data_IF_179292343402
#
_entry.id   IF_179292343402
#
_cell.length_a   1.000
_cell.length_b   1.000
_cell.length_c   1.000
_cell.angle_alpha   90.00
_cell.angle_beta   90.00
_cell.angle_gamma   90.00
#
_symmetry.space_group_name_H-M   'P 1'
#
loop_
_entity.id
_entity.type
_entity.pdbx_description
1 polymer ?
#
# COMPACT_ATOMS: atom_id res chain seq x y z
N UNK A 1 6.02 2.27 -10.32
CA UNK A 1 4.50 2.95 -9.57
C UNK A 1 4.43 1.75 -8.59
N UNK A 2 3.36 2.99 -7.75
CA UNK A 2 3.33 2.13 -6.62
C UNK A 2 1.85 2.08 -6.05
N UNK A 3 2.09 0.71 -5.47
CA UNK A 3 -0.07 0.06 -5.21
C UNK A 3 -0.57 0.91 -4.44
N UNK A 4 -1.86 1.56 -4.39
CA UNK A 4 -3.18 2.27 -3.89
C UNK A 4 -4.14 1.33 -4.69
N UNK A 5 -4.88 1.20 -2.98
CA UNK A 5 -6.06 1.04 -3.26
C UNK A 5 -6.77 1.36 -2.37
N UNK A 6 -8.18 1.52 -3.02
CA UNK A 6 -9.39 2.19 -1.90
C UNK A 6 -10.09 1.47 -1.85
N UNK A 7 -10.97 1.10 -0.77
CA UNK A 7 -12.08 0.31 -0.84
C UNK A 7 -13.20 0.83 0.40
N UNK A 8 -14.55 0.23 0.69
CA UNK A 8 -15.06 0.81 1.39
C UNK A 8 -16.28 -0.73 2.12
N UNK A 9 -16.30 -0.49 3.40
CA UNK A 9 -16.98 -1.12 3.79
C UNK A 9 -18.43 -0.54 4.10
N UNK A 10 -19.27 -1.77 3.84
CA UNK A 10 -20.74 -1.27 4.30
C UNK A 10 -21.44 -2.67 5.07
N UNK A 11 -22.75 -2.27 5.90
CA UNK A 11 -23.50 -2.98 6.53
C UNK A 11 -23.45 -4.61 5.36
N UNK A 12 -23.82 -5.45 6.41
CA UNK A 12 -24.27 -6.62 5.97
C UNK A 12 -24.01 -8.10 5.35
N UNK A 13 -24.66 -9.07 5.03
CA UNK A 13 -23.93 -10.38 5.13
C UNK A 13 -22.67 -10.64 4.72
N UNK A 14 -21.49 -10.94 5.01
CA UNK A 14 -20.05 -11.05 4.16
C UNK A 14 -20.40 -12.51 3.03
N UNK A 15 -20.92 -13.37 3.61
CA UNK A 15 -21.45 -14.37 2.56
C UNK A 15 -21.97 -13.67 1.53
N UNK A 16 -22.63 -12.58 1.35
CA UNK A 16 -23.01 -12.35 0.01
C UNK A 16 -22.50 -11.40 -0.54
N UNK A 17 -21.93 -11.12 -1.91
CA UNK A 17 -21.45 -10.79 -3.01
C UNK A 17 -22.40 -9.12 -2.85
N UNK A 18 -21.38 -8.11 -3.04
CA UNK A 18 -22.39 -7.00 -3.44
C UNK A 18 -22.16 -7.28 -5.15
N UNK A 19 -23.16 -6.17 -5.64
CA UNK A 19 -23.78 -6.07 -7.21
C UNK A 19 -22.51 -5.94 -7.91
N UNK A 20 -21.30 -6.09 -7.74
CA UNK A 20 -19.85 -5.95 -8.69
C UNK A 20 -19.45 -7.43 -8.74
N UNK A 21 -19.97 -8.59 -7.73
CA UNK A 21 -20.17 -9.77 -8.40
C UNK A 21 -18.55 -10.77 -7.55
N UNK A 22 -17.89 -9.18 -6.80
CA UNK A 22 -16.19 -9.74 -6.66
C UNK A 22 -16.15 -9.61 -5.16
N UNK A 23 -16.43 -8.18 -4.59
CA UNK A 23 -16.66 -7.84 -3.25
C UNK A 23 -17.14 -7.87 -2.55
N UNK A 24 -17.25 -8.63 -1.13
CA UNK A 24 -17.87 -9.25 0.24
C UNK A 24 -18.04 -7.86 0.94
N UNK A 25 -19.43 -7.87 1.37
CA UNK A 25 -19.56 -7.30 2.75
C UNK A 25 -18.63 -7.33 3.55
N UNK A 26 -18.12 -6.53 4.42
CA UNK A 26 -16.77 -6.10 4.88
C UNK A 26 -17.43 -5.12 6.13
N UNK A 27 -17.67 -5.54 7.17
CA UNK A 27 -18.36 -4.85 8.45
C UNK A 27 -16.49 -4.31 8.59
N UNK A 28 -16.90 -3.15 9.25
CA UNK A 28 -15.92 -2.21 9.51
C UNK A 28 -14.93 -2.52 11.03
N UNK A 29 -15.76 -3.26 12.22
CA UNK A 29 -15.12 -4.22 13.20
C UNK A 29 -14.45 -5.14 13.15
N UNK A 30 -14.76 -5.79 11.68
CA UNK A 30 -13.78 -6.61 11.16
C UNK A 30 -12.56 -6.45 10.51
N UNK A 31 -12.45 -5.58 9.68
CA UNK A 31 -11.63 -4.35 9.14
C UNK A 31 -10.22 -4.05 9.93
N UNK A 32 -11.13 -3.53 11.60
CA UNK A 32 -10.29 -2.65 12.47
C UNK A 32 -9.74 -4.06 12.81
N UNK A 33 -10.15 -5.13 13.44
CA UNK A 33 -9.17 -6.23 14.03
C UNK A 33 -8.54 -6.84 12.82
N UNK A 34 -8.88 -6.85 12.07
CA UNK A 34 -7.86 -7.39 10.80
C UNK A 34 -6.34 -6.71 10.57
N UNK A 35 -6.94 -5.17 10.81
CA UNK A 35 -5.48 -4.68 10.61
C UNK A 35 -4.98 -4.19 11.81
N UNK A 36 -5.46 -4.28 13.02
CA UNK A 36 -4.74 -4.27 14.36
C UNK A 36 -4.06 -5.68 14.79
N UNK A 37 -4.30 -6.71 14.27
CA UNK A 37 -4.12 -7.57 14.89
C UNK A 37 -4.65 -8.19 15.80
N UNK A 38 -6.14 -7.94 16.13
CA UNK A 38 -6.39 -8.42 17.14
C UNK A 38 -7.70 -9.33 17.38
N UNK A 39 -8.05 -10.04 18.63
CA UNK A 39 -8.82 -11.03 18.68
C UNK A 39 -8.82 -12.09 17.63
N UNK A 40 -9.68 -12.73 16.96
CA UNK A 40 -9.28 -13.72 15.98
C UNK A 40 -7.65 -13.66 15.28
N UNK A 41 -7.53 -12.24 14.67
CA UNK A 41 -6.51 -12.10 13.94
C UNK A 41 -5.03 -12.19 14.79
N UNK A 42 -5.49 -12.41 16.29
CA UNK A 42 -3.85 -12.22 17.04
C UNK A 42 -2.88 -13.25 16.20
N UNK A 43 -3.53 -14.32 15.95
CA UNK A 43 -2.08 -15.41 15.34
C UNK A 43 -2.14 -14.96 14.12
N UNK A 44 -3.16 -14.50 13.44
CA UNK A 44 -2.91 -14.83 11.73
C UNK A 44 -1.71 -14.13 10.80
N UNK A 45 -1.33 -14.86 10.63
CA UNK A 45 0.10 -14.83 9.65
C UNK A 45 1.81 -14.14 10.87
N UNK A 46 1.36 -14.54 12.34
CA UNK A 46 2.37 -13.82 12.75
C UNK A 46 3.89 -14.95 12.62
N UNK A 47 3.99 -15.72 11.74
CA UNK A 47 5.02 -15.69 11.57
C UNK A 47 5.63 -15.71 10.03
N UNK A 48 5.16 -14.38 9.32
CA UNK A 48 5.44 -14.34 8.37
C UNK A 48 5.30 -12.43 7.99
N UNK A 49 4.66 -11.79 8.94
CA UNK A 49 4.31 -10.71 8.88
C UNK A 49 4.49 -9.93 10.42
N UNK A 50 5.04 -9.01 10.60
CA UNK A 50 4.70 -8.11 11.53
C UNK A 50 3.87 -6.59 11.15
N UNK A 51 3.50 -6.35 12.66
CA UNK A 51 2.77 -5.51 12.80
C UNK A 51 3.52 -3.90 13.03
N UNK A 52 4.20 -3.40 12.71
CA UNK A 52 4.94 -2.26 12.96
C UNK A 52 4.10 -1.50 13.89
N UNK A 53 3.25 -0.97 13.77
CA UNK A 53 2.84 0.28 13.84
C UNK A 53 1.53 0.30 13.92
N UNK A 54 0.37 0.65 15.09
CA UNK A 54 -0.93 0.81 15.14
C UNK A 54 -1.30 2.04 15.80
N UNK A 55 -2.21 3.13 15.56
CA UNK A 55 -2.97 3.89 16.24
C UNK A 55 -3.82 4.19 15.92
N UNK A 56 -4.88 4.69 16.75
CA UNK A 56 -5.66 5.81 16.09
C UNK A 56 -5.89 6.83 16.79
N UNK A 57 -6.90 7.43 15.69
CA UNK A 57 -6.92 9.20 15.94
C UNK A 57 -8.00 9.67 15.53
N UNK A 58 -8.65 10.95 16.13
CA UNK A 58 -9.88 11.54 16.47
C UNK A 58 -11.02 10.92 16.61
N UNK A 59 -10.92 10.00 17.90
CA UNK A 59 -11.92 8.94 18.45
C UNK A 59 -12.90 10.16 19.33
N UNK A 60 -14.09 9.83 18.72
CA UNK A 60 -15.24 10.75 20.02
C UNK A 60 -14.74 10.05 21.65
N UNK A 61 -15.07 10.89 22.41
CA UNK A 61 -14.81 10.57 23.88
C UNK A 61 -15.35 9.78 24.11
N UNK A 62 -16.33 9.31 23.85
CA UNK A 62 -17.33 7.61 24.53
C UNK A 62 -16.57 6.24 24.00
N UNK A 63 -15.46 6.62 23.32
CA UNK A 63 -14.14 5.18 22.84
C UNK A 63 -13.72 5.06 24.03
N UNK A 64 -13.21 6.07 24.86
CA UNK A 64 -12.92 6.04 26.38
C UNK A 64 -11.47 4.75 25.83
N UNK A 65 -10.13 5.19 24.82
CA UNK A 65 -9.52 4.25 24.66
C UNK A 65 -9.52 2.79 24.58
N UNK A 66 -10.85 2.78 24.17
CA UNK A 66 -11.20 1.45 23.29
C UNK A 66 -11.58 1.54 21.85
N UNK A 67 -10.76 1.90 20.80
CA UNK A 67 -10.96 2.43 19.53
C UNK A 67 -11.83 1.03 18.94
N UNK A 68 -12.02 -0.09 19.01
CA UNK A 68 -12.77 -1.09 18.23
C UNK A 68 -14.35 -0.47 19.03
N UNK A 69 -14.81 0.10 20.06
CA UNK A 69 -16.00 0.54 20.13
C UNK A 69 -16.62 1.44 19.06
N UNK A 70 -15.47 2.17 18.26
CA UNK A 70 -15.78 3.24 17.28
C UNK A 70 -16.45 2.37 16.21
N UNK A 71 -15.62 1.15 15.78
CA UNK A 71 -15.93 0.71 14.82
C UNK A 71 -17.03 -0.92 15.19
N UNK A 72 -17.54 -1.30 15.78
CA UNK A 72 -18.25 -1.68 16.45
C UNK A 72 -20.05 -0.90 16.18
N UNK A 73 -19.79 0.71 16.69
CA UNK A 73 -20.57 1.64 17.12
C UNK A 73 -21.43 1.96 15.44
N UNK A 74 -20.20 2.05 14.47
CA UNK A 74 -20.28 2.35 13.11
C UNK A 74 -21.02 1.13 12.08
N UNK A 75 -20.91 0.14 12.52
CA UNK A 75 -22.11 -0.95 12.05
C UNK A 75 -22.82 -1.51 12.58
N UNK A 76 -22.90 -1.12 13.48
CA UNK A 76 -24.35 -0.99 14.11
C UNK A 76 -25.50 0.25 13.61
N UNK A 77 -25.09 1.47 14.07
CA UNK A 77 -25.83 2.46 14.24
C UNK A 77 -25.98 3.10 12.66
N UNK A 78 -25.17 2.41 11.43
CA UNK A 78 -25.05 3.54 10.62
C UNK A 78 -26.12 2.35 9.34
N UNK A 79 -27.48 2.79 8.47
CA UNK A 79 -27.91 2.28 7.58
C UNK A 79 -27.01 1.14 7.03
N UNK A 80 -28.14 0.28 6.34
CA UNK A 80 -27.67 -0.59 6.02
C UNK A 80 -27.27 -0.13 4.20
N UNK A 81 -27.90 0.74 3.95
CA UNK A 81 -27.62 1.39 2.30
C UNK A 81 -26.14 2.11 2.57
N UNK A 82 -25.82 2.74 3.88
CA UNK A 82 -24.23 3.71 3.80
C UNK A 82 -23.27 3.11 4.20
N UNK A 83 -22.31 3.56 3.62
CA UNK A 83 -20.74 3.22 4.06
C UNK A 83 -20.49 3.49 5.42
N UNK A 84 -19.90 2.55 6.15
CA UNK A 84 -19.65 2.19 7.38
C UNK A 84 -18.46 3.24 7.87
N UNK A 85 -17.75 2.65 7.34
CA UNK A 85 -15.94 3.18 7.08
C UNK A 85 -15.46 2.55 5.59
N UNK A 86 -14.56 3.68 5.45
CA UNK A 86 -13.48 3.47 4.21
C UNK A 86 -12.43 2.69 4.93
N UNK A 87 -11.58 1.93 3.62
CA UNK A 87 -10.16 1.55 3.86
C UNK A 87 -9.55 1.60 2.61
N UNK A 88 -7.97 2.58 3.00
CA UNK A 88 -7.36 2.71 1.88
C UNK A 88 -6.00 1.32 2.19
N UNK A 89 -5.28 1.16 1.62
CA UNK A 89 -4.21 1.00 1.32
C UNK A 89 -3.13 0.79 0.50
N UNK A 90 -1.52 1.34 1.53
CA UNK A 90 -0.51 1.62 0.20
C UNK A 90 0.70 1.06 0.17
N UNK A 91 1.05 0.97 -0.56
CA UNK A 91 2.48 0.26 -0.26
C UNK A 91 3.75 1.65 -0.05
N UNK A 92 4.30 1.11 1.21
CA UNK A 92 5.40 2.04 1.18
C UNK A 92 6.80 1.56 0.96
N UNK A 93 7.62 2.45 0.94
CA UNK A 93 8.77 2.14 -0.22
C UNK A 93 9.46 1.51 1.53
N UNK A 94 10.25 0.47 0.73
CA UNK A 94 11.18 -0.36 2.12
C UNK A 94 12.36 -0.22 2.37
N UNK A 95 12.65 0.74 1.48
CA UNK A 95 14.25 1.29 1.63
C UNK A 95 13.84 3.05 3.15
N UNK A 96 12.85 2.93 3.37
CA UNK A 96 12.57 3.91 4.79
C UNK A 96 12.91 2.89 5.71
N UNK A 97 13.23 3.49 6.50
CA UNK A 97 13.68 2.84 8.06
C UNK A 97 11.78 2.64 8.38
N UNK A 98 11.12 1.49 9.76
CA UNK A 98 10.22 2.04 10.31
C UNK A 98 9.92 3.37 11.02
N UNK A 99 10.46 4.09 11.52
CA UNK A 99 10.48 5.46 11.99
C UNK A 99 9.76 6.17 11.20
N UNK A 100 10.90 6.33 10.14
CA UNK A 100 10.33 7.13 8.82
C UNK A 100 9.17 6.45 8.03
N UNK A 101 8.61 5.45 7.99
CA UNK A 101 7.14 5.02 7.99
C UNK A 101 6.61 5.14 8.62
N UNK A 102 6.45 5.27 10.13
CA UNK A 102 5.71 5.85 10.64
C UNK A 102 5.50 7.19 10.67
N UNK A 103 6.42 8.34 10.55
CA UNK A 103 6.03 9.50 10.39
C UNK A 103 5.56 9.44 8.49
N UNK A 104 5.70 8.71 7.92
CA UNK A 104 4.78 9.17 6.27
C UNK A 104 3.55 8.69 6.39
N UNK A 105 3.34 7.64 7.14
CA UNK A 105 1.84 6.85 7.54
C UNK A 105 0.73 8.10 8.29
N UNK A 106 1.43 9.00 9.22
CA UNK A 106 1.19 9.58 9.92
C UNK A 106 0.58 11.03 9.01
N UNK A 107 1.58 11.46 8.62
CA UNK A 107 1.62 12.46 7.34
C UNK A 107 0.17 12.25 6.33
N UNK A 108 0.48 11.02 5.73
CA UNK A 108 -0.90 10.39 5.17
C UNK A 108 -2.39 10.34 5.33
N UNK A 109 -2.07 9.77 6.53
CA UNK A 109 -3.35 9.95 7.21
C UNK A 109 -3.97 11.36 7.96
N UNK A 110 -2.66 12.09 8.31
CA UNK A 110 -2.70 13.67 8.54
C UNK A 110 -3.81 14.45 7.22
N UNK A 111 -3.41 14.11 6.00
CA UNK A 111 -3.95 14.47 4.34
C UNK A 111 -5.18 14.33 4.32
N UNK A 112 -5.19 13.15 4.54
CA UNK A 112 -6.38 12.23 4.28
C UNK A 112 -7.74 12.51 5.40
N UNK A 113 -7.19 12.16 6.49
CA UNK A 113 -8.17 12.50 7.46
C UNK A 113 -8.01 13.25 8.83
N UNK A 114 -7.06 13.81 8.93
CA UNK A 114 -6.82 14.35 9.85
C UNK A 114 -6.75 15.45 9.69
N UNK A 115 -6.82 16.32 8.86
CA UNK A 115 -6.98 18.16 8.46
C UNK A 115 -9.07 18.09 8.86
N UNK A 116 -9.56 16.89 8.40
CA UNK A 116 -11.19 17.45 8.89
C UNK A 116 -11.35 16.29 10.08
N UNK A 117 -10.77 15.74 11.10
CA UNK A 117 -10.97 15.60 11.93
C UNK A 117 -11.50 13.99 12.20
N UNK A 118 -11.44 13.28 11.01
CA UNK A 118 -12.21 12.04 10.71
C UNK A 118 -11.50 10.86 11.67
N UNK A 119 -12.45 10.31 12.80
CA UNK A 119 -11.86 9.14 13.11
C UNK A 119 -11.16 8.03 12.43
N UNK A 120 -10.28 7.87 12.70
CA UNK A 120 -9.17 6.37 11.59
C UNK A 120 -7.87 5.61 13.01
N UNK A 121 -8.39 4.38 12.31
CA UNK A 121 -7.34 3.71 12.92
C UNK A 121 -5.90 3.45 11.70
N UNK A 122 -4.63 3.68 12.02
CA UNK A 122 -3.65 3.23 10.89
C UNK A 122 -3.21 2.02 11.55
N UNK A 123 -2.74 1.15 10.62
CA UNK A 123 -1.68 0.55 11.09
C UNK A 123 -0.59 0.22 9.95
N UNK A 124 0.64 -0.24 10.19
CA UNK A 124 1.89 -0.49 9.20
C UNK A 124 2.05 -2.15 9.56
N UNK A 125 1.70 -3.04 7.96
CA UNK A 125 1.99 -4.67 8.30
C UNK A 125 3.17 -4.31 7.20
N UNK A 126 3.95 -5.53 7.63
CA UNK A 126 5.74 -5.73 6.85
C UNK A 126 5.72 -7.47 6.66
N UNK A 127 5.31 -7.91 5.00
CA UNK A 127 5.41 -9.29 5.10
C UNK A 127 6.48 -9.37 4.11
N UNK A 128 6.85 -10.56 4.25
CA UNK A 128 7.72 -10.98 3.69
C UNK A 128 7.10 -11.47 2.10
N UNK A 129 7.62 -11.05 0.90
CA UNK A 129 7.15 -11.71 -0.42
C UNK A 129 7.00 -12.88 -0.43
N UNK A 130 5.86 -13.24 -0.90
CA UNK A 130 5.19 -14.45 -1.36
C UNK A 130 5.95 -15.12 -2.71
N UNK A 131 6.72 -14.54 -3.35
CA UNK A 131 7.23 -14.28 -4.84
C UNK A 131 8.71 -14.70 -4.58
N UNK A 132 9.73 -14.67 -3.88
CA UNK A 132 10.87 -14.59 -3.84
C UNK A 132 11.37 -14.85 -2.33
N UNK A 133 10.71 -14.79 -1.45
CA UNK A 133 10.74 -15.59 0.17
C UNK A 133 11.89 -14.57 1.13
N UNK A 134 12.05 -13.39 0.57
CA UNK A 134 12.99 -12.78 0.93
C UNK A 134 12.43 -11.21 0.96
N UNK A 135 11.96 -10.53 -0.10
CA UNK A 135 11.64 -9.06 -0.22
C UNK A 135 10.88 -8.69 0.82
N UNK A 136 10.97 -7.87 1.72
CA UNK A 136 10.16 -6.89 2.60
C UNK A 136 8.91 -6.48 1.93
N UNK A 137 7.72 -5.69 2.23
CA UNK A 137 6.51 -5.41 1.78
C UNK A 137 5.75 -4.57 2.45
N UNK A 138 6.35 -3.61 3.70
CA UNK A 138 5.95 -2.73 4.07
C UNK A 138 4.70 -1.78 3.61
N UNK A 139 3.57 -2.17 3.80
CA UNK A 139 2.09 -1.12 3.53
C UNK A 139 1.55 -0.63 4.87
N UNK A 140 0.77 0.41 4.32
CA UNK A 140 0.39 1.03 5.41
C UNK A 140 -1.87 0.99 4.97
N UNK A 141 -2.16 0.18 6.38
CA UNK A 141 -3.71 0.77 6.28
C UNK A 141 -4.30 1.26 6.71
N UNK A 142 -4.93 2.22 6.22
CA UNK A 142 -5.71 3.49 6.83
C UNK A 142 -7.34 3.22 6.64
N UNK A 143 -7.67 2.77 7.95
CA UNK A 143 -9.36 2.80 7.96
C UNK A 143 -9.66 3.91 8.47
N UNK A 144 -10.63 4.04 8.17
CA UNK A 144 -11.27 5.63 8.55
C UNK A 144 -13.17 6.21 8.58
N UNK A 145 -13.54 6.34 9.45
CA UNK A 145 -15.11 6.92 8.91
C UNK A 145 -14.82 8.15 8.31
N UNK A 146 -15.83 8.54 7.04
CA UNK A 146 -16.17 9.34 6.59
C UNK A 146 -16.73 10.47 7.42
N UNK A 147 -17.47 10.23 8.41
CA UNK A 147 -17.92 10.94 9.49
C UNK A 147 -16.58 12.22 9.56
N UNK A 148 -17.22 13.52 9.94
CA UNK A 148 -16.21 14.40 10.99
C UNK A 148 -16.54 15.26 12.14
N UNK A 149 -15.26 15.01 12.97
CA UNK A 149 -15.62 15.80 14.32
C UNK A 149 -15.55 17.43 14.26
N UNK A 150 -15.24 17.83 13.54
CA UNK A 150 -14.74 19.18 13.59
C UNK A 150 -15.79 20.67 13.99
N UNK A 151 -17.26 20.16 13.96
CA UNK A 151 -18.21 20.80 14.50
C UNK A 151 -17.56 20.71 16.15
N UNK A 152 -16.98 19.95 16.79
CA UNK A 152 -17.03 19.64 18.33
C UNK A 152 -17.78 19.43 18.76
N UNK A 153 -19.24 19.12 18.05
CA UNK A 153 -20.45 18.77 18.91
C UNK A 153 -20.46 17.17 19.43
N UNK A 154 -20.51 17.09 21.00
CA UNK A 154 -20.22 15.34 21.51
C UNK A 154 -22.02 15.37 20.96
N UNK A 155 -21.50 13.78 20.72
CA UNK A 155 -22.86 13.39 20.14
C UNK A 155 -22.48 11.77 20.83
N UNK A 156 -23.69 11.17 21.60
CA UNK A 156 -23.61 9.52 21.71
C UNK A 156 -23.27 8.78 20.28
N UNK A 157 -22.95 7.65 20.58
CA UNK A 157 -22.87 6.57 19.54
C UNK A 157 -24.18 6.85 18.56
N UNK A 158 -25.16 6.38 19.39
CA UNK A 158 -26.43 6.01 18.43
C UNK A 158 -26.92 6.91 17.16
N UNK A 159 -26.40 9.04 17.97
CA UNK A 159 -26.45 9.91 17.19
C UNK A 159 -25.41 10.51 16.40
N UNK A 160 -24.07 10.24 16.58
CA UNK A 160 -23.11 10.37 15.67
C UNK A 160 -23.35 10.05 14.07
N UNK A 161 -23.93 8.58 14.10
CA UNK A 161 -24.42 7.87 12.67
C UNK A 161 -25.54 7.85 12.18
N UNK A 162 -25.94 8.99 12.52
CA UNK A 162 -27.37 9.05 11.77
C UNK A 162 -26.99 10.97 11.48
N UNK A 163 -28.20 10.66 9.90
CA UNK A 163 -28.02 11.75 9.15
C UNK A 163 -27.73 13.37 9.72
N UNK A 164 -26.92 13.91 8.82
CA UNK A 164 -26.36 14.78 9.34
C UNK A 164 -27.32 16.40 9.15
N UNK A 165 -27.97 17.18 10.08
CA UNK A 165 -29.10 18.21 9.45
C UNK A 165 -28.62 19.38 9.94
N UNK A 166 -28.57 20.28 8.74
CA UNK A 166 -27.94 21.23 8.40
C UNK A 166 -28.15 22.50 8.97
N UNK A 167 -29.59 22.57 9.49
CA UNK A 167 -30.13 23.85 10.41
C UNK A 167 -29.89 23.14 11.52
N UNK A 168 -29.72 22.25 11.98
CA UNK A 168 -29.77 21.96 13.57
C UNK A 168 -28.91 20.86 13.75
N UNK A 169 -27.64 20.94 13.53
CA UNK A 169 -26.56 20.20 13.64
C UNK A 169 -26.41 18.99 15.00
N UNK A 170 -26.69 19.89 15.81
CA UNK A 170 -27.04 19.02 17.50
C UNK A 170 -28.25 18.00 17.93
N UNK A 171 -28.97 18.02 16.46
CA UNK A 171 -30.15 17.17 16.64
C UNK A 171 -29.22 16.10 15.44
N UNK A 172 -28.82 16.15 14.93
CA UNK A 172 -28.21 15.03 13.87
C UNK A 172 -27.12 14.45 14.29
N UNK A 173 -26.72 13.76 13.68
CA UNK A 173 -25.71 12.86 13.82
C UNK A 173 -24.29 13.66 12.32
N UNK A 174 -22.94 13.47 12.90
CA UNK A 174 -22.01 14.06 12.45
C UNK A 174 -21.67 14.30 10.71
N UNK A 175 -21.50 15.91 10.12
CA UNK A 175 -21.54 16.08 9.27
C UNK A 175 -20.48 14.53 8.61
N UNK A 176 -20.75 14.59 6.79
CA UNK A 176 -20.32 13.21 6.31
C UNK A 176 -19.33 14.25 5.51
N UNK A 177 -17.84 14.18 5.23
CA UNK A 177 -17.29 14.47 4.62
C UNK A 177 -16.64 13.74 3.22
N UNK A 178 -18.05 14.11 1.92
CA UNK A 178 -17.32 13.44 0.93
C UNK A 178 -16.28 13.52 0.13
N UNK A 179 -16.59 12.75 -1.41
CA UNK A 179 -15.78 13.49 -2.32
C UNK A 179 -16.46 14.65 -2.59
N UNK A 180 -17.38 14.71 -3.31
CA UNK A 180 -18.14 15.98 -3.08
C UNK A 180 -18.34 17.22 -1.81
N UNK A 181 -18.12 16.99 -1.07
CA UNK A 181 -18.29 17.83 0.29
C UNK A 181 -16.08 18.52 -0.48
N UNK A 182 -15.86 17.78 -0.44
CA UNK A 182 -14.05 18.00 -1.41
C UNK A 182 -13.78 18.92 -2.43
N UNK A 183 -14.90 19.02 -2.90
CA UNK A 183 -14.77 19.43 -4.39
C UNK A 183 -14.36 17.94 -5.29
N UNK A 184 -13.69 17.33 -5.01
CA UNK A 184 -13.01 16.56 -5.92
C UNK A 184 -14.31 15.46 -6.99
N UNK A 185 -15.28 15.20 -6.69
CA UNK A 185 -16.46 13.87 -6.92
C UNK A 185 -15.79 12.93 -7.34
N UNK A 186 -15.83 12.43 -8.65
CA UNK A 186 -15.58 11.37 -9.05
C UNK A 186 -13.79 11.49 -9.19
N UNK A 187 -12.85 12.15 -8.99
CA UNK A 187 -11.25 12.13 -9.06
C UNK A 187 -10.99 12.24 -7.54
N UNK A 188 -11.83 11.76 -6.69
CA UNK A 188 -10.98 11.69 -5.14
C UNK A 188 -10.11 10.13 -5.59
N UNK A 189 -10.24 9.76 -5.90
CA UNK A 189 -8.94 8.66 -5.79
C UNK A 189 -7.66 9.18 -6.66
N UNK A 190 -8.01 10.04 -8.06
CA UNK A 190 -6.71 10.30 -8.41
C UNK A 190 -6.04 11.38 -7.38
N UNK A 191 -7.16 12.25 -6.77
CA UNK A 191 -6.41 13.25 -5.65
C UNK A 191 -5.95 12.48 -5.08
N UNK A 192 -6.21 10.81 -4.34
CA UNK A 192 -5.19 10.94 -3.30
C UNK A 192 -4.14 10.23 -3.48
N UNK A 193 -4.15 9.27 -4.74
CA UNK A 193 -3.02 8.69 -5.63
C UNK A 193 -1.93 9.68 -5.75
N UNK A 194 -2.17 11.43 -6.18
CA UNK A 194 -1.27 12.17 -6.80
C UNK A 194 -0.67 12.87 -5.47
N UNK A 195 -1.62 13.28 -4.11
CA UNK A 195 -0.59 13.82 -3.38
C UNK A 195 -0.13 12.15 -2.02
N UNK A 196 -0.23 10.96 -2.61
CA UNK A 196 0.64 10.04 -2.17
C UNK A 196 1.74 9.73 -2.62
N UNK A 197 2.11 10.02 -3.88
CA UNK A 197 3.11 10.11 -4.62
C UNK A 197 4.03 11.36 -4.08
N UNK A 198 3.33 12.15 -3.97
CA UNK A 198 3.76 13.73 -3.53
C UNK A 198 4.72 13.40 -2.42
N UNK A 199 3.98 12.85 -1.65
CA UNK A 199 4.60 12.66 -0.38
C UNK A 199 5.26 11.74 -0.01
N UNK A 200 5.23 10.63 -0.63
CA UNK A 200 6.24 9.26 -0.43
C UNK A 200 7.78 9.87 -1.37
N UNK A 201 7.29 10.81 -2.43
CA UNK A 201 8.75 11.26 -3.45
C UNK A 201 9.27 12.04 -1.54
N UNK A 202 9.18 13.00 -1.39
CA UNK A 202 9.27 14.04 -0.90
C UNK A 202 9.84 13.45 0.89
N UNK A 203 9.06 12.37 1.19
CA UNK A 203 10.20 11.57 2.31
C UNK A 203 11.62 10.36 1.38
N UNK A 204 11.50 9.86 0.28
CA UNK A 204 12.18 9.20 -0.30
C UNK A 204 13.33 10.56 -0.48
N UNK A 205 13.26 11.38 -1.08
CA UNK A 205 14.51 12.47 -1.59
C UNK A 205 14.93 12.77 -0.33
N UNK A 206 14.53 12.93 0.97
CA UNK A 206 15.16 13.41 2.40
C UNK A 206 16.04 12.29 3.06
N UNK A 207 15.41 10.94 2.54
CA UNK A 207 15.94 10.31 3.50
C UNK A 207 16.43 8.75 3.17
N UNK A 208 16.02 8.22 1.77
CA UNK A 208 16.61 7.45 0.84
C UNK A 208 16.58 7.59 -0.27
N UNK A 209 17.45 8.65 -0.93
CA UNK A 209 16.96 9.09 -2.29
C UNK A 209 17.43 8.54 -3.34
N UNK A 210 18.39 7.03 -3.02
CA UNK A 210 18.93 5.68 -3.69
C UNK A 210 18.38 4.26 -3.54
N UNK A 211 18.53 4.14 -4.36
CA UNK A 211 18.07 2.75 -3.66
C UNK A 211 19.21 1.42 -4.70
N UNK A 212 18.96 0.56 -4.25
CA UNK A 212 19.94 -0.86 -5.02
C UNK A 212 18.67 -1.70 -5.57
N UNK A 213 19.19 -1.52 -7.05
CA UNK A 213 18.14 -2.87 -7.80
C UNK A 213 18.77 -3.23 -8.64
N UNK A 214 18.29 -5.16 -8.67
CA UNK A 214 19.27 -6.01 -9.75
C UNK A 214 18.16 -6.09 -10.66
N UNK A 215 18.81 -6.06 -11.79
CA UNK A 215 19.12 -6.52 -13.12
C UNK A 215 20.15 -7.23 -13.64
N UNK A 216 19.35 -8.45 -14.10
CA UNK A 216 19.90 -9.69 -14.45
C UNK A 216 21.11 -9.64 -13.91
N UNK A 217 21.35 -10.00 -12.53
CA UNK A 217 22.15 -10.33 -11.70
C UNK A 217 23.44 -8.94 -11.39
N UNK A 218 23.26 -7.73 -12.04
CA UNK A 218 23.97 -6.96 -11.86
C UNK A 218 22.56 -5.52 -10.81
N UNK A 219 23.87 -5.56 -9.79
CA UNK A 219 23.47 -4.56 -8.62
C UNK A 219 23.87 -2.39 -9.64
N UNK A 220 22.69 -2.61 -9.10
CA UNK A 220 22.55 -0.74 -9.79
C UNK A 220 22.20 -0.23 -8.60
N UNK A 221 23.02 1.07 -8.33
CA UNK A 221 22.48 2.25 -7.43
C UNK A 221 21.52 3.16 -8.38
N UNK A 222 20.58 3.41 -7.91
CA UNK A 222 19.48 4.41 -9.08
C UNK A 222 18.61 5.10 -8.29
N UNK A 223 18.14 6.09 -8.78
CA UNK A 223 17.43 6.97 -8.08
C UNK A 223 16.14 5.94 -7.32
N UNK A 224 15.73 6.80 -6.06
CA UNK A 224 14.21 6.54 -5.73
C UNK A 224 13.00 7.14 -5.70
N UNK A 225 12.63 6.58 -6.66
CA UNK A 225 11.07 7.96 -6.63
C UNK A 225 9.83 6.52 -7.29
N UNK A 226 8.56 7.13 -6.78
CA UNK A 226 7.42 6.47 -7.32
C UNK A 226 6.84 7.45 -8.44
N UNK A 227 5.65 6.87 -8.69
CA UNK A 227 4.78 7.44 -9.53
C UNK A 227 3.25 7.00 -9.42
N UNK A 228 1.97 7.38 -8.92
CA UNK A 228 0.96 7.37 -9.53
C UNK A 228 0.56 6.96 -10.60
N UNK A 229 0.77 7.06 -11.50
CA UNK A 229 0.09 6.75 -13.01
C UNK A 229 0.29 5.36 -13.22
N UNK A 230 -0.84 4.96 -14.38
CA UNK A 230 -0.76 3.43 -14.62
C UNK A 230 0.81 3.23 -15.83
N UNK A 231 0.67 2.04 -15.89
CA UNK A 231 1.99 1.58 -16.92
C UNK A 231 1.74 2.76 -18.20
N UNK A 232 0.53 2.35 -18.72
CA UNK A 232 -0.27 3.05 -19.85
C UNK A 232 -0.09 4.43 -19.73
N UNK A 233 0.00 4.89 -18.95
CA UNK A 233 0.33 7.01 -18.95
C UNK A 233 1.14 6.97 -19.13
N UNK A 234 1.93 6.03 -18.11
CA UNK A 234 3.45 6.40 -17.77
C UNK A 234 4.44 6.29 -18.91
N UNK A 235 3.94 4.96 -19.73
CA UNK A 235 4.51 4.90 -20.70
C UNK A 235 3.49 6.11 -22.50
N UNK A 236 2.58 6.39 -22.51
CA UNK A 236 2.39 7.55 -23.05
C UNK A 236 3.12 8.86 -22.96
N UNK A 237 3.70 8.74 -21.37
CA UNK A 237 4.37 10.60 -20.80
C UNK A 237 5.68 9.88 -21.27
N UNK A 238 6.43 9.00 -21.03
CA UNK A 238 7.67 8.62 -21.02
C UNK A 238 8.37 8.30 -21.97
N UNK A 239 7.60 7.39 -22.58
CA UNK A 239 7.95 7.01 -24.40
C UNK A 239 8.17 5.24 -23.73
N UNK A 240 7.92 5.27 -22.80
CA UNK A 240 8.23 3.72 -22.26
C UNK A 240 7.66 2.73 -22.55
N UNK A 241 7.85 1.22 -22.71
CA UNK A 241 6.73 -0.08 -22.62
C UNK A 241 6.81 -0.88 -21.91
N UNK A 242 6.59 -0.20 -20.70
CA UNK A 242 6.17 -1.03 -19.35
C UNK A 242 4.66 -1.70 -19.14
N UNK A 243 4.51 -3.21 -18.90
CA UNK A 243 3.47 -4.08 -18.99
C UNK A 243 3.39 -4.21 -17.35
N UNK A 244 1.74 -4.62 -17.71
CA UNK A 244 1.03 -5.08 -16.37
C UNK A 244 1.65 -6.37 -15.64
N UNK A 245 2.28 -6.10 -14.20
CA UNK A 245 2.01 -7.19 -13.82
C UNK A 245 0.78 -8.44 -13.25
N UNK A 246 0.67 -9.54 -13.76
CA UNK A 246 -0.54 -10.35 -13.43
C UNK A 246 -0.63 -10.58 -12.46
N UNK A 247 -1.59 -10.89 -11.54
CA UNK A 247 -1.57 -11.01 -10.55
C UNK A 247 -1.76 -12.97 -10.22
N UNK A 248 -1.49 -13.29 -9.67
CA UNK A 248 -1.81 -15.32 -9.07
C UNK A 248 -3.00 -15.06 -8.56
N UNK A 249 -4.06 -15.73 -9.09
CA UNK A 249 -5.44 -16.07 -8.43
C UNK A 249 -5.16 -16.66 -7.20
N UNK A 250 -5.58 -16.22 -5.76
CA UNK A 250 -5.71 -16.40 -4.52
C UNK A 250 -6.54 -17.98 -4.19
N UNK A 251 -7.10 -18.05 -4.97
CA UNK A 251 -7.52 -19.86 -4.77
C UNK A 251 -6.52 -20.95 -5.66
N UNK A 252 -5.49 -20.41 -5.81
CA UNK A 252 -4.40 -21.16 -6.30
C UNK A 252 -3.38 -21.00 -5.31
N UNK A 253 -2.82 -19.95 -4.82
CA UNK A 253 -1.66 -19.88 -4.09
C UNK A 253 -1.60 -20.99 -2.73
N UNK A 254 -2.92 -21.01 -2.21
CA UNK A 254 -3.01 -22.69 -0.84
C UNK A 254 -3.83 -23.89 -1.36
N UNK A 255 -3.90 -24.17 -2.67
CA UNK A 255 -4.06 -25.36 -3.18
C UNK A 255 -2.84 -26.60 -2.68
N UNK A 256 -3.24 -27.20 -2.60
CA UNK A 256 -2.30 -28.56 -2.66
C UNK A 256 -2.33 -29.50 -3.87
N UNK A 257 -2.82 -29.19 -5.23
CA UNK A 257 -3.29 -29.89 -6.04
C UNK A 257 -1.50 -29.51 -6.90
N UNK A 258 -1.35 -30.56 -7.33
CA UNK A 258 0.48 -30.31 -8.24
C UNK A 258 -0.01 -29.88 -8.89
N UNK A 259 -1.19 -29.95 -10.07
CA UNK A 259 -1.59 -29.13 -11.33
C UNK A 259 -1.38 -27.23 -11.00
N UNK A 260 -2.02 -26.98 -9.85
CA UNK A 260 -2.36 -25.58 -9.57
C UNK A 260 -1.30 -25.19 -9.49
N UNK A 261 -0.20 -26.06 -8.54
CA UNK A 261 1.16 -25.82 -8.02
C UNK A 261 2.00 -25.65 -9.26
N UNK A 262 1.69 -26.22 -10.51
CA UNK A 262 2.51 -25.67 -11.83
C UNK A 262 1.91 -24.58 -12.30
N UNK A 263 0.97 -24.54 -12.79
CA UNK A 263 0.71 -23.44 -13.09
C UNK A 263 0.86 -22.02 -12.27
N UNK A 264 0.98 -21.99 -10.36
CA UNK A 264 1.92 -20.97 -9.50
C UNK A 264 3.05 -20.60 -10.03
N UNK A 265 3.65 -21.66 -10.34
CA UNK A 265 5.32 -21.65 -10.78
C UNK A 265 5.11 -20.65 -12.52
N UNK A 266 4.38 -21.08 -13.11
CA UNK A 266 4.24 -20.68 -13.99
C UNK A 266 4.05 -18.87 -14.17
N UNK A 267 2.89 -18.75 -13.41
CA UNK A 267 2.79 -17.65 -12.75
C UNK A 267 3.90 -16.47 -12.31
N UNK A 268 4.46 -17.43 -11.42
CA UNK A 268 5.53 -16.97 -10.73
C UNK A 268 6.80 -16.73 -11.79
N UNK A 269 7.30 -17.14 -12.73
CA UNK A 269 8.25 -16.88 -13.33
C UNK A 269 7.77 -16.37 -14.15
N UNK A 270 6.95 -15.92 -15.38
CA UNK A 270 6.07 -14.71 -15.62
C UNK A 270 6.13 -13.08 -15.27
N UNK A 271 5.44 -13.45 -13.79
CA UNK A 271 5.97 -12.12 -13.14
C UNK A 271 7.34 -11.29 -13.18
N UNK A 272 7.95 -12.80 -12.58
CA UNK A 272 9.58 -12.27 -12.51
C UNK A 272 10.23 -11.80 -13.83
N UNK A 273 9.65 -12.69 -14.73
CA UNK A 273 10.41 -11.95 -16.09
C UNK A 273 9.48 -10.51 -16.78
N UNK A 274 8.84 -9.98 -16.19
CA UNK A 274 7.40 -8.72 -16.40
C UNK A 274 8.77 -7.74 -15.63
N UNK A 275 8.51 -8.56 -14.42
CA UNK A 275 9.32 -7.47 -13.35
C UNK A 275 10.64 -6.83 -13.70
N UNK A 276 11.82 -8.25 -14.46
CA UNK A 276 12.89 -7.62 -14.57
C UNK A 276 13.02 -6.69 -15.66
N UNK A 277 12.08 -6.97 -16.71
CA UNK A 277 11.84 -6.66 -18.56
C UNK A 277 11.66 -4.96 -18.16
N UNK A 278 10.81 -4.37 -16.92
CA UNK A 278 10.43 -3.31 -16.40
C UNK A 278 11.48 -2.48 -15.86
N UNK A 279 12.13 -2.88 -14.82
CA UNK A 279 12.91 -2.43 -14.36
C UNK A 279 14.38 -2.03 -15.26
N UNK A 280 14.72 -2.74 -16.36
CA UNK A 280 15.19 -2.81 -17.72
C UNK A 280 14.97 -1.51 -18.36
N UNK A 281 13.86 -1.57 -18.49
CA UNK A 281 13.33 -0.56 -19.54
C UNK A 281 13.25 0.31 -18.39
N UNK A 282 12.96 0.97 -17.35
CA UNK A 282 12.76 1.75 -16.20
C UNK A 282 14.59 2.79 -16.48
N UNK A 283 15.74 1.68 -15.96
CA UNK A 283 16.83 1.91 -15.48
C UNK A 283 18.17 1.60 -17.06
N UNK A 284 17.39 1.77 -17.94
CA UNK A 284 17.94 1.48 -19.50
C UNK A 284 19.24 1.84 -19.07
N UNK A 285 19.50 3.23 -19.22
CA UNK A 285 21.19 4.13 -19.21
C UNK A 285 21.89 3.66 -18.08
N UNK A 286 21.57 3.25 -17.12
CA UNK A 286 22.09 3.37 -15.71
C UNK A 286 22.86 1.53 -16.36
N UNK A 287 21.85 0.64 -16.33
CA UNK A 287 22.23 -0.79 -16.73
C UNK A 287 23.06 -1.00 -17.89
N UNK A 288 23.20 0.26 -19.13
CA UNK A 288 23.96 0.30 -20.06
C UNK A 288 25.27 0.53 -19.81
N UNK A 289 25.46 1.75 -19.27
CA UNK A 289 26.77 2.11 -18.54
C UNK A 289 27.36 1.06 -17.44
N UNK A 290 27.04 0.11 -16.78
CA UNK A 290 27.25 -0.72 -15.38
C UNK A 290 27.52 -1.88 -16.66
N UNK A 291 27.20 -2.18 -17.66
CA UNK A 291 27.65 -3.55 -18.23
C UNK A 291 28.68 -3.31 -19.20
N UNK A 292 28.57 -1.43 -19.33
CA UNK A 292 30.45 -1.51 -20.48
C UNK A 292 31.07 -1.13 -19.42
N UNK A 293 31.04 -0.77 -17.77
CA UNK A 293 32.28 -0.76 -16.87
C UNK A 293 32.42 -2.32 -16.49
N UNK A 294 31.25 -3.18 -16.52
CA UNK A 294 31.97 -4.86 -16.43
C UNK A 294 32.61 -5.47 -17.54
N UNK A 295 32.16 -4.94 -18.92
CA UNK A 295 33.24 -5.77 -19.95
C UNK A 295 34.56 -4.74 -19.56
N UNK A 296 35.12 -3.59 -19.47
CA UNK A 296 35.99 -2.85 -19.62
C UNK A 296 36.70 -3.38 -18.35
N UNK A 297 35.97 -3.78 -17.20
CA UNK A 297 37.18 -4.95 -15.76
C UNK A 297 37.29 -6.03 -16.71
N UNK A 298 36.42 -6.84 -17.30
CA UNK A 298 36.95 -7.96 -17.59
C UNK A 298 38.35 -8.28 -18.43
N UNK A 299 38.06 -7.30 -19.46
CA UNK A 299 39.47 -7.01 -20.61
C UNK A 299 40.29 -6.42 -19.78
N UNK A 300 40.25 -5.60 -19.14
CA UNK A 300 41.10 -5.40 -18.36
C UNK A 300 42.28 -6.39 -17.40
N UNK A 301 41.35 -7.25 -16.59
CA UNK A 301 41.60 -8.26 -15.99
C UNK A 301 42.59 -9.59 -16.75
N UNK A 302 41.47 -9.86 -17.85
CA UNK A 302 41.98 -10.67 -19.19
C UNK A 302 43.64 -10.37 -19.38
N UNK A 303 44.12 -8.83 -19.62
CA UNK A 303 45.28 -8.42 -20.33
C UNK A 303 46.07 -8.30 -19.21
N UNK A 304 45.79 -7.75 -17.61
CA UNK A 304 46.95 -8.46 -16.28
C UNK A 304 46.77 -10.02 -16.64
N UNK A 305 46.25 -10.58 -17.11
CA UNK A 305 46.42 -11.98 -16.15
C UNK A 305 47.04 -12.67 -17.61
N UNK A 306 47.40 -12.59 -18.32
CA UNK A 306 48.01 -12.57 -19.63
C UNK A 306 49.67 -12.09 -19.75
N UNK A 307 49.50 -10.86 -19.37
CA UNK A 307 50.79 -10.64 -18.97
C UNK A 307 51.41 -11.01 -17.50
N UNK A 308 50.65 -11.46 -17.54
CA UNK A 308 51.36 -12.73 -15.78
C UNK A 308 52.17 -13.80 -16.12
N UNK A 309 51.17 -14.30 -17.10
CA UNK A 309 51.71 -16.45 -17.41
C UNK A 309 52.96 -15.73 -18.11
N UNK A 310 53.27 -14.82 -18.83
CA UNK A 310 54.11 -14.67 -19.87
C UNK A 310 55.52 -14.06 -19.12
N UNK A 311 55.35 -13.53 -17.66
CA UNK A 311 56.38 -13.39 -17.23
C UNK A 311 57.00 -14.72 -15.85
N UNK A 312 56.04 -15.74 -15.98
CA UNK A 312 56.43 -17.29 -15.49
C UNK A 312 57.23 -18.30 -16.28
N UNK A 313 58.07 -17.90 -17.27
CA UNK A 313 58.60 -18.92 -17.69
C UNK A 313 59.84 -18.19 -18.07
N UNK A 314 60.97 -18.11 -16.93
CA UNK A 314 62.40 -18.06 -16.71
C UNK A 314 62.43 -18.63 -15.54
N UNK A 315 63.04 -19.90 -15.50
CA UNK A 315 63.77 -20.47 -14.40
C UNK A 315 64.14 -21.61 -14.54
#
# INVERSE_FOLDING_TARGET
MYYFHLSHNVKGNSQIKLSDGHSKYRLSKSAYHYITRTLYFSKHKSEIEELEYCSSYHMPAWVDNHPDQFWYAADQYTSVTRRTSSHITIALPKELDKNRRIELSEMLMHEFCGQYKMPCTIAIHNHVAALDGQSEQPHLHLLFSEKSMLDNIQRLPEQFFKQYRQKNPEKGGALKITADVLGFSRNILFHYRTKTEKIINEFLEKYAPTKIVEIHGLKLEVSSAVSCLSNEDYNKKYGTKLKNVPQIPRHLLYSTDPEDQDTVKNYRKEILEIRQNNLCELYKKEYELALTKKCEQENANTHHRDQSKDLDYDF
#
